data_IF_711029362302
#
_entry.id   IF_711029362302
#
_cell.length_a   1.000
_cell.length_b   1.000
_cell.length_c   1.000
_cell.angle_alpha   90.00
_cell.angle_beta   90.00
_cell.angle_gamma   90.00
#
_symmetry.space_group_name_H-M   'P 1'
#
loop_
_entity.id
_entity.type
_entity.pdbx_description
1 polymer ?
#
# COMPACT_ATOMS: atom_id res chain seq x y z
N UNK A 1 -11.01 -7.20 -2.99
CA UNK A 1 -9.85 -7.32 -3.99
C UNK A 1 -9.27 -6.22 -3.48
N UNK A 2 -9.12 -5.06 -3.45
CA UNK A 2 -8.14 -3.78 -3.54
C UNK A 2 -7.34 -4.10 -2.12
N UNK A 3 -8.00 -3.73 -0.85
CA UNK A 3 -7.62 -4.06 0.01
C UNK A 3 -6.36 -5.22 0.37
N UNK A 4 -6.88 -6.77 -0.34
CA UNK A 4 -6.11 -7.73 -0.03
C UNK A 4 -5.01 -7.84 -1.16
N UNK A 5 -4.73 -6.82 -2.51
CA UNK A 5 -3.54 -6.69 -3.17
C UNK A 5 -2.71 -5.83 -2.12
N UNK A 6 -3.22 -4.69 -2.16
CA UNK A 6 -2.55 -3.56 -1.30
C UNK A 6 -1.83 -4.88 -0.33
N UNK A 7 -2.33 -5.20 0.50
CA UNK A 7 -1.30 -6.19 1.67
C UNK A 7 -0.88 -7.20 0.69
N UNK A 8 -1.06 -8.06 -0.19
CA UNK A 8 0.02 -8.90 -0.84
C UNK A 8 1.20 -8.29 -1.32
N UNK A 9 1.00 -7.13 -2.51
CA UNK A 9 2.03 -6.14 -2.57
C UNK A 9 3.21 -5.70 -1.18
N UNK A 10 2.28 -4.81 -0.26
CA UNK A 10 2.55 -4.45 1.01
C UNK A 10 3.76 -5.60 1.67
N UNK A 11 3.52 -6.52 1.86
CA UNK A 11 4.16 -7.56 2.32
C UNK A 11 5.07 -8.58 1.59
N UNK A 12 5.52 -8.11 0.47
CA UNK A 12 6.04 -9.08 -0.71
C UNK A 12 7.91 -8.62 -0.27
N UNK A 13 8.18 -7.47 0.11
CA UNK A 13 9.88 -7.36 0.96
C UNK A 13 10.05 -8.03 2.07
N UNK A 14 8.50 -8.41 2.96
CA UNK A 14 8.79 -9.10 3.87
C UNK A 14 9.38 -10.86 3.70
N UNK A 15 8.22 -11.23 2.41
CA UNK A 15 8.05 -12.40 1.69
C UNK A 15 9.43 -13.00 1.80
N UNK A 16 10.03 -12.11 0.76
CA UNK A 16 11.58 -12.50 0.45
C UNK A 16 12.72 -12.38 1.53
N UNK A 17 12.69 -11.47 2.52
CA UNK A 17 13.22 -11.87 3.82
C UNK A 17 13.43 -13.49 4.57
N UNK A 18 11.93 -13.37 4.95
CA UNK A 18 11.75 -14.49 5.47
C UNK A 18 11.75 -15.88 4.59
N UNK A 19 11.60 -15.93 3.52
CA UNK A 19 12.52 -16.55 2.52
C UNK A 19 13.80 -17.46 2.68
N UNK A 20 14.55 -16.25 2.33
CA UNK A 20 15.76 -16.59 2.59
C UNK A 20 16.23 -16.71 3.74
N UNK A 21 15.89 -16.36 4.89
CA UNK A 21 15.93 -16.86 6.47
C UNK A 21 15.91 -18.44 6.34
N UNK A 22 14.54 -18.85 5.80
CA UNK A 22 14.01 -20.14 5.81
C UNK A 22 15.04 -21.22 5.12
N UNK A 23 15.17 -20.61 3.97
CA UNK A 23 16.18 -21.38 3.01
C UNK A 23 17.42 -21.75 3.33
N UNK A 24 17.89 -20.87 4.20
CA UNK A 24 19.71 -20.64 4.63
C UNK A 24 20.55 -20.44 3.73
N UNK A 25 19.89 -19.21 2.87
CA UNK A 25 21.04 -19.22 1.84
C UNK A 25 22.24 -18.50 2.27
N UNK A 26 23.46 -18.59 2.30
CA UNK A 26 24.49 -18.19 2.78
C UNK A 26 24.56 -16.74 2.18
N UNK A 27 23.69 -15.99 1.42
CA UNK A 27 24.14 -14.57 0.45
C UNK A 27 23.68 -13.66 1.51
N UNK A 28 23.93 -12.34 0.77
CA UNK A 28 23.40 -11.29 1.25
C UNK A 28 22.03 -10.99 1.50
N UNK A 29 21.29 -10.59 2.27
CA UNK A 29 19.95 -10.56 2.10
C UNK A 29 19.63 -9.67 1.18
N UNK A 30 18.78 -9.57 0.02
CA UNK A 30 18.22 -8.85 -0.83
C UNK A 30 17.40 -7.57 0.17
N UNK A 31 17.56 -6.63 0.14
CA UNK A 31 16.89 -5.14 0.71
C UNK A 31 16.40 -4.82 -0.50
N UNK A 32 15.36 -5.39 -1.12
CA UNK A 32 14.76 -4.81 -2.28
C UNK A 32 13.77 -3.62 -1.55
N UNK A 33 13.09 -2.64 -2.05
CA UNK A 33 12.34 -2.09 -1.51
C UNK A 33 10.98 -2.51 -2.67
N UNK A 34 9.62 -2.05 -2.06
CA UNK A 34 8.62 -1.94 -2.77
C UNK A 34 8.70 -1.18 -4.41
N UNK A 35 8.99 -0.27 -4.21
CA UNK A 35 8.86 1.10 -4.80
C UNK A 35 10.85 1.28 -5.08
N UNK A 36 10.78 1.05 -6.52
CA UNK A 36 12.30 1.59 -6.74
C UNK A 36 12.63 3.23 -6.38
N UNK A 37 12.91 3.58 -5.35
CA UNK A 37 12.82 4.76 -4.74
C UNK A 37 13.91 5.25 -4.68
N UNK A 38 14.95 6.47 -5.13
CA UNK A 38 16.27 6.96 -4.60
C UNK A 38 16.28 7.63 -3.44
N UNK A 39 16.36 7.16 -2.66
CA UNK A 39 16.25 7.65 -1.07
C UNK A 39 17.10 9.06 -0.56
N UNK A 40 17.96 9.38 -2.21
CA UNK A 40 18.76 10.69 -2.14
C UNK A 40 19.83 10.78 -0.94
N UNK A 41 19.86 11.38 0.11
CA UNK A 41 20.41 11.81 1.18
C UNK A 41 20.16 10.75 2.59
N UNK A 42 19.15 10.45 2.58
CA UNK A 42 19.38 9.05 3.89
C UNK A 42 19.97 7.46 3.43
N UNK A 43 20.74 7.10 4.88
CA UNK A 43 20.94 6.25 4.41
C UNK A 43 19.88 5.09 4.75
N UNK A 44 19.88 4.27 3.19
CA UNK A 44 18.70 3.26 3.18
C UNK A 44 19.01 2.07 4.20
N UNK A 45 20.36 1.51 4.22
CA UNK A 45 20.64 0.10 5.07
C UNK A 45 20.66 0.35 6.09
N UNK A 46 20.93 1.64 7.14
CA UNK A 46 20.11 2.02 8.26
C UNK A 46 18.67 2.00 8.53
N UNK A 47 18.44 2.52 7.74
CA UNK A 47 16.75 3.26 8.35
C UNK A 47 15.51 1.90 7.38
N UNK A 48 16.20 0.87 6.70
CA UNK A 48 15.64 -0.29 5.66
C UNK A 48 14.53 -0.36 6.75
N UNK A 49 13.83 -0.69 7.60
CA UNK A 49 12.62 -1.02 8.00
C UNK A 49 11.48 -0.17 8.42
N UNK A 50 11.99 1.10 9.06
CA UNK A 50 11.31 1.64 8.93
C UNK A 50 10.89 2.72 7.90
N UNK A 51 11.79 2.82 6.52
CA UNK A 51 11.41 2.93 5.32
C UNK A 51 10.19 2.07 4.68
N UNK A 52 10.46 0.83 5.21
CA UNK A 52 9.68 -0.51 4.77
C UNK A 52 8.30 0.14 5.06
N UNK A 53 8.35 0.10 6.52
CA UNK A 53 7.02 0.08 7.36
C UNK A 53 6.13 1.30 7.00
N UNK A 54 7.08 2.80 6.44
CA UNK A 54 6.09 3.81 6.40
C UNK A 54 5.65 3.58 5.03
N UNK A 55 6.15 3.00 3.44
CA UNK A 55 5.70 2.23 2.50
C UNK A 55 5.03 1.48 2.58
N UNK A 56 4.68 0.46 3.26
CA UNK A 56 3.48 -0.21 3.82
C UNK A 56 2.39 0.84 3.93
N UNK A 57 2.54 1.62 5.23
CA UNK A 57 1.19 2.52 5.74
C UNK A 57 0.94 3.48 4.39
N UNK A 58 1.93 4.00 3.62
CA UNK A 58 0.95 4.93 2.40
C UNK A 58 0.28 4.17 1.53
N UNK A 59 0.53 2.83 1.18
CA UNK A 59 -0.30 1.71 0.12
C UNK A 59 -1.66 1.82 1.01
N UNK A 60 -1.48 1.59 2.25
CA UNK A 60 -2.57 1.52 2.50
C UNK A 60 -3.68 2.76 3.01
N UNK A 61 -3.16 4.14 2.52
CA UNK A 61 -3.65 5.48 3.05
C UNK A 61 -4.16 5.47 1.30
N UNK A 62 -3.43 5.13 0.92
CA UNK A 62 -3.77 5.75 -1.26
C UNK A 62 -4.92 5.16 -1.01
N UNK A 63 -4.94 3.47 -0.48
CA UNK A 63 -5.93 2.94 -1.39
C UNK A 63 -7.48 3.30 -0.56
N UNK A 64 -7.53 3.01 0.85
CA UNK A 64 -8.45 3.97 1.38
C UNK A 64 -8.88 5.16 1.10
N UNK A 65 -8.03 6.27 1.04
CA UNK A 65 -8.30 7.51 0.37
C UNK A 65 -9.17 7.15 -1.43
N UNK A 66 -9.11 6.05 -1.91
CA UNK A 66 -9.88 5.70 -2.82
C UNK A 66 -10.69 5.27 -2.98
N UNK A 67 -11.31 4.55 -1.74
CA UNK A 67 -12.18 4.18 -1.96
C UNK A 67 -12.96 4.69 -0.98
N UNK A 68 -12.48 6.31 -0.17
CA UNK A 68 -13.55 6.68 0.48
C UNK A 68 -13.86 7.61 -0.71
N UNK A 69 -13.23 7.93 -2.04
CA UNK A 69 -13.83 8.77 -2.70
C UNK A 69 -14.98 8.43 -3.89
N UNK A 70 -14.68 7.09 -4.20
CA UNK A 70 -15.84 6.31 -4.44
C UNK A 70 -17.05 6.38 -3.85
N UNK A 71 -16.92 5.90 -2.41
CA UNK A 71 -17.70 6.30 -1.45
C UNK A 71 -18.70 7.25 -1.35
N UNK A 72 -18.22 8.99 -1.52
CA UNK A 72 -18.85 10.02 -1.70
C UNK A 72 -19.55 10.48 -2.74
N UNK A 73 -18.65 10.00 -3.98
CA UNK A 73 -19.48 10.12 -5.06
C UNK A 73 -20.86 9.41 -5.47
N UNK A 74 -20.67 8.30 -5.16
CA UNK A 74 -21.98 6.98 -5.44
C UNK A 74 -23.05 8.05 -3.94
N UNK A 75 -22.86 8.48 -2.95
CA UNK A 75 -23.55 8.64 -2.08
C UNK A 75 -24.20 10.10 -2.73
N UNK A 76 -23.30 11.24 -3.50
CA UNK A 76 -23.69 12.14 -4.78
C UNK A 76 -24.23 12.06 -5.40
N UNK A 77 -24.26 10.84 -5.69
CA UNK A 77 -25.05 10.60 -7.20
C UNK A 77 -26.47 9.91 -6.51
N UNK A 78 -26.57 9.26 -5.26
CA UNK A 78 -27.74 8.89 -4.91
C UNK A 78 -28.73 9.70 -4.50
N UNK A 79 -28.28 10.51 -3.54
CA UNK A 79 -28.30 12.01 -3.20
C UNK A 79 -29.79 12.97 -4.07
N UNK A 80 -28.87 13.30 -5.87
CA UNK A 80 -29.08 13.65 -6.54
C UNK A 80 -30.51 13.17 -7.48
N UNK A 81 -30.51 11.98 -7.53
CA UNK A 81 -31.66 10.90 -7.79
C UNK A 81 -32.43 10.71 -6.66
N UNK A 82 -32.93 10.65 -5.40
CA UNK A 82 -33.68 10.60 -4.79
C UNK A 82 -34.39 11.81 -4.29
N UNK A 83 -33.33 13.29 -4.96
CA UNK A 83 -33.97 14.84 -5.02
C UNK A 83 -35.04 15.03 -6.02
N UNK A 84 -34.43 14.25 -7.17
CA UNK A 84 -35.46 14.54 -8.84
C UNK A 84 -36.36 13.28 -8.83
N UNK A 85 -36.27 11.80 -8.15
CA UNK A 85 -37.29 11.15 -8.04
C UNK A 85 -38.54 11.61 -6.38
N UNK A 86 -38.34 12.89 -5.83
CA UNK A 86 -38.97 13.58 -4.67
C UNK A 86 -39.58 14.76 -5.72
N UNK A 87 -38.96 15.36 -6.20
CA UNK A 87 -39.41 16.45 -7.02
C UNK A 87 -40.20 16.34 -8.20
N UNK A 88 -40.00 15.30 -8.82
CA UNK A 88 -40.58 15.16 -10.02
C UNK A 88 -42.00 14.35 -10.06
#
# INVERSE_FOLDING_TARGET
>A
ALYMSGLVLGSQPFQDIFLHILLNKNGSIPREFIFPTEWGPIDTDKYYFILLTIGFISVFAIITMLVAIDCVFYMCCGHLCGLFAALG
#
